data_IF_256846630016
#
_entry.id   IF_256846630016
#
_cell.length_a   1.000
_cell.length_b   1.000
_cell.length_c   1.000
_cell.angle_alpha   90.00
_cell.angle_beta   90.00
_cell.angle_gamma   90.00
#
_symmetry.space_group_name_H-M   'P 1'
#
loop_
_entity.id
_entity.type
_entity.pdbx_description
1 polymer ?
#
# COMPACT_ATOMS: atom_id res chain seq x y z
N UNK A 1 5.89 -19.57 2.38
CA UNK A 1 4.68 -19.17 0.97
C UNK A 1 3.31 -18.83 1.39
N UNK A 2 2.75 -18.76 2.04
CA UNK A 2 1.21 -18.30 2.46
C UNK A 2 1.24 -16.49 2.07
N UNK A 3 2.16 -16.31 2.77
CA UNK A 3 2.90 -14.35 2.88
C UNK A 3 3.35 -13.77 1.47
N UNK A 4 4.28 -14.95 0.73
CA UNK A 4 4.72 -14.54 -0.72
C UNK A 4 3.09 -14.68 -1.42
N UNK A 5 2.54 -15.78 -1.34
CA UNK A 5 1.32 -15.53 -2.19
C UNK A 5 0.35 -14.73 -2.03
N UNK A 6 0.25 -13.75 -0.74
CA UNK A 6 -0.51 -13.02 -0.68
C UNK A 6 0.23 -11.24 -0.85
N UNK A 7 1.33 -11.25 -1.04
CA UNK A 7 2.14 -10.06 -1.53
C UNK A 7 2.06 -10.05 -3.15
N UNK A 8 1.84 -11.34 -3.67
CA UNK A 8 1.64 -11.25 -4.78
C UNK A 8 0.81 -11.04 -5.20
N UNK A 9 -0.42 -11.21 -4.90
CA UNK A 9 -1.83 -11.21 -5.08
C UNK A 9 -2.15 -9.38 -4.70
N UNK A 10 -1.21 -8.96 -3.71
CA UNK A 10 -1.78 -7.76 -3.02
C UNK A 10 -0.72 -6.76 -4.33
N UNK A 11 0.34 -7.22 -4.80
CA UNK A 11 0.69 -6.46 -6.46
C UNK A 11 0.20 -6.58 -7.22
N UNK A 12 -0.33 -7.55 -7.77
CA UNK A 12 -1.28 -7.37 -8.67
C UNK A 12 -2.60 -6.53 -8.71
N UNK A 13 -3.08 -6.15 -7.77
CA UNK A 13 -4.14 -5.24 -7.51
C UNK A 13 -3.23 -3.89 -7.74
N UNK A 14 -2.21 -3.37 -7.20
CA UNK A 14 -1.87 -2.14 -7.53
C UNK A 14 -1.45 -1.64 -8.65
N UNK A 15 -0.88 -2.87 -9.18
CA UNK A 15 -1.09 -2.44 -11.20
C UNK A 15 -2.67 -2.22 -11.15
N UNK A 16 -3.83 -2.45 -11.14
CA UNK A 16 -4.89 -2.20 -11.32
C UNK A 16 -5.39 -1.13 -10.90
N UNK A 17 -4.74 -0.87 -9.93
CA UNK A 17 -5.52 0.51 -9.00
C UNK A 17 -4.68 2.07 -9.74
N UNK A 18 -3.37 1.91 -10.33
CA UNK A 18 -3.05 2.66 -10.99
C UNK A 18 -3.35 3.42 -12.42
N UNK A 19 -4.46 2.14 -13.34
CA UNK A 19 -5.28 2.53 -14.08
C UNK A 19 -6.85 3.19 -13.63
N UNK A 20 -7.30 2.85 -12.65
CA UNK A 20 -8.62 3.28 -12.00
C UNK A 20 -8.01 3.51 -10.34
N UNK A 21 -7.76 4.73 -10.54
CA UNK A 21 -7.86 5.54 -9.25
C UNK A 21 -8.96 5.92 -8.26
N UNK A 22 -9.50 5.05 -7.94
CA UNK A 22 -10.64 5.42 -7.15
C UNK A 22 -10.16 5.65 -5.45
N UNK A 23 -11.21 6.32 -4.60
CA UNK A 23 -11.35 6.39 -3.16
C UNK A 23 -11.08 5.17 -2.38
N UNK A 24 -12.24 4.28 -3.27
CA UNK A 24 -11.89 3.02 -2.70
C UNK A 24 -10.49 1.40 -3.20
N UNK A 25 -10.07 2.08 -4.18
CA UNK A 25 -9.05 0.98 -4.53
C UNK A 25 -7.77 1.93 -3.99
N UNK A 26 -7.97 3.19 -3.32
CA UNK A 26 -6.00 3.83 -2.64
C UNK A 26 -6.26 3.16 -1.10
N UNK A 27 -8.34 3.26 -0.55
CA UNK A 27 -8.28 2.65 0.63
C UNK A 27 -7.67 1.23 0.62
N UNK A 28 -8.08 0.47 -0.08
CA UNK A 28 -7.55 -0.60 -0.07
C UNK A 28 -5.84 -0.82 -0.10
N UNK A 29 -5.56 -0.29 -0.90
CA UNK A 29 -4.12 -0.09 -1.56
C UNK A 29 -2.85 0.03 0.44
N UNK A 30 -3.63 1.41 1.24
CA UNK A 30 -3.26 1.65 2.47
C UNK A 30 -3.69 0.69 3.81
N UNK A 31 -4.70 -0.04 3.47
CA UNK A 31 -4.74 -0.76 4.57
C UNK A 31 -4.65 -2.34 4.55
N UNK A 32 -4.34 -2.98 2.75
CA UNK A 32 -3.89 -4.60 3.14
C UNK A 32 -2.89 -4.50 3.28
N UNK A 33 -1.65 -3.86 3.21
CA UNK A 33 -0.26 -4.13 3.72
C UNK A 33 -0.19 -4.06 5.20
N UNK A 34 -1.10 -3.36 6.06
CA UNK A 34 -1.06 -3.45 7.89
C UNK A 34 -2.23 -4.68 7.65
N UNK A 35 -3.04 -5.02 7.15
CA UNK A 35 -3.91 -6.37 7.61
C UNK A 35 -2.65 -7.71 7.30
N UNK A 36 -2.50 -7.74 5.96
CA UNK A 36 -1.46 -9.03 5.60
C UNK A 36 -0.04 -8.96 6.44
N UNK A 37 -0.07 -8.13 7.73
CA UNK A 37 1.20 -7.95 8.23
C UNK A 37 2.72 -7.60 7.64
N UNK A 38 2.54 -6.77 6.26
CA UNK A 38 3.84 -6.59 5.68
C UNK A 38 4.10 -5.40 6.10
N UNK A 39 3.59 -4.18 6.13
CA UNK A 39 4.26 -3.27 6.79
C UNK A 39 3.61 -3.07 8.40
N UNK A 40 3.97 -2.02 9.15
CA UNK A 40 3.46 -1.30 10.11
C UNK A 40 2.79 0.01 9.97
N UNK A 41 1.80 0.32 10.69
CA UNK A 41 1.38 1.80 10.22
C UNK A 41 2.36 2.68 10.80
N UNK A 42 3.49 2.45 11.30
CA UNK A 42 4.39 3.47 11.29
C UNK A 42 5.71 3.47 9.99
N UNK A 43 6.10 1.74 9.49
CA UNK A 43 6.71 2.14 8.68
C UNK A 43 6.31 2.48 7.39
N UNK A 44 5.07 2.34 7.63
CA UNK A 44 3.98 3.21 6.05
C UNK A 44 4.09 4.69 6.32
N UNK A 45 3.87 5.28 7.37
CA UNK A 45 3.86 6.74 7.22
C UNK A 45 5.46 7.36 7.33
N UNK A 46 6.50 6.20 7.87
CA UNK A 46 8.30 6.68 7.66
C UNK A 46 8.39 6.88 6.07
N UNK A 47 7.85 5.50 5.55
CA UNK A 47 8.21 5.30 4.10
C UNK A 47 7.39 6.14 3.33
N UNK A 48 6.04 7.04 3.31
CA UNK A 48 5.71 8.22 2.52
C UNK A 48 5.84 9.67 3.24
N UNK A 49 6.82 9.46 4.22
CA UNK A 49 7.18 10.68 4.98
C UNK A 49 5.92 11.44 5.71
N UNK A 50 4.74 10.94 6.12
CA UNK A 50 3.58 11.24 6.41
C UNK A 50 3.09 10.90 7.96
N UNK A 51 2.36 11.48 8.68
CA UNK A 51 2.33 11.43 10.41
C UNK A 51 1.51 9.49 10.19
N UNK A 52 1.58 9.01 11.35
CA UNK A 52 0.95 8.04 11.88
C UNK A 52 -0.86 8.39 11.82
N UNK A 53 -1.21 9.52 12.36
CA UNK A 53 -2.20 10.07 12.30
C UNK A 53 -2.77 10.28 10.63
N UNK A 54 -2.31 10.41 10.09
CA UNK A 54 -2.58 11.01 8.78
C UNK A 54 -2.54 9.31 7.78
N UNK A 55 -1.99 8.58 7.82
CA UNK A 55 -2.48 7.14 7.44
C UNK A 55 -3.65 6.76 8.14
N UNK A 56 -3.76 6.59 9.56
CA UNK A 56 -4.65 6.08 10.17
C UNK A 56 -6.16 6.58 9.47
N UNK A 57 -6.40 8.13 9.47
CA UNK A 57 -7.60 8.92 8.66
C UNK A 57 -7.47 8.52 7.15
N UNK A 58 -6.73 7.79 6.73
CA UNK A 58 -6.58 7.48 5.26
C UNK A 58 -7.04 5.71 5.01
N UNK A 59 -7.31 4.51 5.81
CA UNK A 59 -7.30 4.09 6.28
C UNK A 59 -8.66 3.76 6.55
N UNK A 60 -9.51 4.93 7.37
CA UNK A 60 -10.81 4.92 7.55
C UNK A 60 -11.17 5.73 6.13
N UNK A 61 -10.89 5.69 4.99
CA UNK A 61 -11.60 6.74 3.89
C UNK A 61 -11.58 8.51 4.48
N UNK A 62 -11.08 8.62 5.20
CA UNK A 62 -11.14 9.94 5.23
C UNK A 62 -9.66 10.76 5.05
N UNK A 63 -10.10 12.26 4.69
CA UNK A 63 -8.61 12.81 4.37
C UNK A 63 -7.74 12.52 3.19
N UNK A 64 -8.85 11.78 2.35
CA UNK A 64 -7.82 11.30 1.52
C UNK A 64 -6.69 12.12 0.32
N UNK A 65 -5.96 11.85 0.07
CA UNK A 65 -4.56 12.99 -0.81
C UNK A 65 -5.44 12.64 -2.48
N UNK A 66 -5.19 14.10 -2.70
CA UNK A 66 -5.79 13.90 -4.20
C UNK A 66 -5.39 12.81 -4.98
N UNK A 67 -5.98 12.49 -5.99
CA UNK A 67 -5.81 11.84 -7.12
C UNK A 67 -4.24 11.71 -7.81
N UNK A 68 -3.80 12.93 -8.29
CA UNK A 68 -2.16 12.82 -8.45
C UNK A 68 -1.58 12.39 -7.78
N UNK A 69 -1.50 12.57 -6.32
CA UNK A 69 -0.39 11.91 -5.01
C UNK A 69 -1.15 10.79 -4.66
N UNK A 70 -1.94 9.97 -5.00
CA UNK A 70 -2.14 8.48 -4.92
C UNK A 70 -1.39 8.05 -5.78
N UNK A 71 -0.44 8.69 -6.90
CA UNK A 71 0.00 7.55 -7.89
C UNK A 71 1.41 7.30 -7.80
N UNK A 72 2.20 8.17 -6.89
CA UNK A 72 3.24 7.89 -5.93
C UNK A 72 3.52 7.01 -5.23
N UNK A 73 2.23 6.67 -4.31
CA UNK A 73 2.07 6.41 -3.26
C UNK A 73 1.80 4.47 -3.65
N UNK A 74 0.86 4.50 -4.47
CA UNK A 74 0.90 3.22 -5.70
C UNK A 74 2.43 2.98 -6.13
N UNK A 75 2.91 3.21 -6.51
CA UNK A 75 4.21 2.84 -7.25
C UNK A 75 5.72 3.01 -5.92
N UNK A 76 5.20 3.72 -4.76
CA UNK A 76 6.09 3.09 -3.47
C UNK A 76 5.85 2.35 -2.63
N UNK A 77 4.41 1.87 -3.23
CA UNK A 77 3.82 0.42 -2.37
C UNK A 77 4.44 -0.52 -3.45
N UNK A 78 4.57 -0.73 -4.60
CA UNK A 78 4.65 -1.73 -5.85
C UNK A 78 6.09 -1.97 -5.65
N UNK A 79 7.07 -1.03 -5.45
CA UNK A 79 8.27 -1.11 -5.42
C UNK A 79 8.71 -1.77 -3.82
N UNK A 80 7.97 -1.65 -3.22
CA UNK A 80 8.15 -2.23 -1.77
C UNK A 80 7.71 -2.84 -1.42
N UNK A 81 6.96 -3.75 -2.11
CA UNK A 81 6.23 -5.32 -2.43
C UNK A 81 7.39 -5.67 -2.99
N UNK A 82 7.62 -5.28 -4.10
CA UNK A 82 8.24 -6.36 -5.10
C UNK A 82 9.84 -6.99 -4.26
N UNK A 83 10.06 -5.76 -3.58
CA UNK A 83 11.57 -5.56 -2.87
C UNK A 83 11.30 -7.20 -1.82
N UNK A 84 10.09 -7.12 -0.94
CA UNK A 84 9.76 -8.17 0.12
C UNK A 84 9.47 -9.72 -0.74
N UNK A 85 9.15 -9.69 -2.00
CA UNK A 85 8.92 -10.93 -2.72
C UNK A 85 10.39 -11.32 -2.96
N UNK A 86 10.89 -10.44 -3.30
CA UNK A 86 12.38 -10.84 -3.58
C UNK A 86 13.49 -11.36 -2.68
N UNK A 87 12.96 -10.76 -1.46
CA UNK A 87 13.78 -10.80 -0.44
C UNK A 87 13.29 -12.47 0.18
N UNK A 88 11.72 -12.79 0.06
CA UNK A 88 11.52 -14.42 0.37
C UNK A 88 11.72 -15.39 -0.62
N UNK A 89 11.81 -14.92 -1.88
CA UNK A 89 12.27 -15.69 -2.34
C UNK A 89 13.94 -16.88 -2.22
N UNK A 90 14.62 -15.73 -1.82
CA UNK A 90 16.12 -15.98 -1.50
C UNK A 90 15.98 -16.65 -0.37
#
# INVERSE_FOLDING_TARGET
>A
MVKELELIKFRNKLSDFTLRNSNTNFRYAIDRPIVIKFLTVQQMADGLRQSRPTIGLWRKGKNLPHHVMRRRIFEWLDKTVSIEIARLRK
#
